data_IF_439396440480
#
_entry.id   IF_439396440480
#
_cell.length_a   1.000
_cell.length_b   1.000
_cell.length_c   1.000
_cell.angle_alpha   90.00
_cell.angle_beta   90.00
_cell.angle_gamma   90.00
#
_symmetry.space_group_name_H-M   'P 1'
#
loop_
_entity.id
_entity.type
_entity.pdbx_description
1 polymer ?
#
# COMPACT_ATOMS: atom_id res chain seq x y z
N UNK A 1 -2.52 21.07 -4.78
CA UNK A 1 -3.03 19.51 -4.31
C UNK A 1 -3.21 19.99 -2.72
N UNK A 2 -3.67 18.63 -2.34
CA UNK A 2 -3.74 18.70 -0.88
C UNK A 2 -3.78 17.30 0.00
N UNK A 3 -3.07 17.12 1.38
CA UNK A 3 -2.46 15.95 1.81
C UNK A 3 -3.32 15.51 2.95
N UNK A 4 -4.20 14.97 3.09
CA UNK A 4 -5.65 14.74 4.03
C UNK A 4 -4.96 14.10 5.61
N UNK A 5 -4.74 14.54 6.60
CA UNK A 5 -5.28 13.60 7.92
C UNK A 5 -6.36 14.27 8.96
N UNK A 6 -6.85 15.19 8.28
CA UNK A 6 -8.12 15.94 9.32
C UNK A 6 -9.15 14.36 9.79
N UNK A 7 -9.38 13.32 9.01
CA UNK A 7 -9.84 11.96 9.36
C UNK A 7 -9.82 11.77 10.71
N UNK A 8 -8.63 11.77 11.32
CA UNK A 8 -8.19 11.16 12.83
C UNK A 8 -8.74 12.63 13.32
N UNK A 9 -9.24 13.82 13.27
CA UNK A 9 -8.82 14.69 14.19
C UNK A 9 -9.95 14.73 15.27
N UNK A 10 -10.93 14.11 14.72
CA UNK A 10 -12.21 14.13 15.77
C UNK A 10 -12.62 12.88 16.76
N UNK A 11 -11.29 11.91 16.29
CA UNK A 11 -10.96 10.85 17.17
C UNK A 11 -10.03 11.74 18.35
N UNK A 12 -10.95 10.69 20.09
CA UNK A 12 -10.78 11.21 20.92
C UNK A 12 -9.05 10.78 21.37
N UNK A 13 -8.37 10.72 21.77
CA UNK A 13 -6.92 10.96 22.49
C UNK A 13 -6.92 10.75 23.97
N UNK A 14 -5.96 10.00 24.54
CA UNK A 14 -5.90 9.44 26.11
C UNK A 14 -5.53 11.01 26.57
N UNK A 15 -5.65 11.52 28.09
CA UNK A 15 -5.13 12.38 28.47
C UNK A 15 -3.83 12.76 28.53
N UNK A 16 -3.46 14.08 28.28
CA UNK A 16 -2.04 14.41 28.29
C UNK A 16 -1.50 14.36 26.89
N UNK A 17 -1.67 13.51 25.74
CA UNK A 17 -1.39 13.86 24.35
C UNK A 17 -2.53 14.88 24.08
N UNK A 18 -2.41 15.58 22.44
CA UNK A 18 -3.19 16.46 21.67
C UNK A 18 -3.78 15.72 20.31
N UNK A 19 -4.72 15.93 19.69
CA UNK A 19 -5.25 15.32 18.72
C UNK A 19 -4.62 15.51 17.42
N UNK A 20 -4.85 14.47 16.68
CA UNK A 20 -4.11 14.17 15.54
C UNK A 20 -4.71 15.22 13.84
N UNK A 21 -4.51 15.78 13.07
CA UNK A 21 -5.03 16.20 12.38
C UNK A 21 -4.24 17.10 11.40
N UNK A 22 -4.57 18.15 10.53
CA UNK A 22 -3.38 19.53 9.63
C UNK A 22 -3.09 18.69 8.26
N UNK A 23 -4.42 19.26 7.34
CA UNK A 23 -4.29 18.74 6.07
C UNK A 23 -3.82 20.08 5.35
N UNK A 24 -2.58 19.38 4.81
CA UNK A 24 -1.46 19.93 4.45
C UNK A 24 -1.90 20.59 3.28
N UNK A 25 -1.62 21.40 2.57
CA UNK A 25 -2.26 22.39 0.64
C UNK A 25 -0.72 22.98 0.04
N UNK A 26 -0.47 22.19 -0.85
CA UNK A 26 0.80 22.56 -1.68
C UNK A 26 0.43 23.62 -3.46
N UNK A 27 1.44 24.03 -3.38
CA UNK A 27 0.92 24.83 -4.55
C UNK A 27 1.70 23.61 -5.62
N UNK A 28 1.51 24.60 -7.09
CA UNK A 28 1.41 23.31 -8.17
C UNK A 28 3.61 23.08 -8.45
N UNK A 29 4.10 23.78 -7.34
CA UNK A 29 5.70 23.39 -7.87
C UNK A 29 5.74 22.48 -6.15
N UNK A 30 5.08 21.60 -5.37
CA UNK A 30 4.66 21.44 -4.43
C UNK A 30 5.46 22.15 -3.17
N UNK A 31 5.37 22.85 -3.37
CA UNK A 31 5.34 24.03 -2.00
C UNK A 31 4.74 24.00 -1.20
N UNK A 32 4.64 23.33 0.22
CA UNK A 32 3.75 23.84 1.72
C UNK A 32 3.12 25.30 1.47
N UNK A 33 1.91 25.52 1.57
CA UNK A 33 1.43 27.04 1.36
C UNK A 33 0.39 26.71 2.32
N UNK A 34 -0.29 26.23 3.10
CA UNK A 34 -1.09 26.38 4.55
C UNK A 34 -1.13 25.05 4.98
N UNK A 35 -1.27 24.92 6.06
CA UNK A 35 -1.88 23.73 7.15
C UNK A 35 -3.19 23.97 7.60
N UNK A 36 -4.09 23.08 7.46
CA UNK A 36 -6.05 23.31 8.23
C UNK A 36 -6.07 22.40 8.80
N UNK A 37 -5.63 22.72 10.23
CA UNK A 37 -5.70 21.63 11.29
C UNK A 37 -7.00 21.52 12.33
N UNK A 38 -7.65 20.41 12.51
CA UNK A 38 -9.78 20.50 12.85
C UNK A 38 -8.65 19.74 14.41
N UNK A 39 -7.58 19.44 14.37
CA UNK A 39 -7.41 18.75 15.59
C UNK A 39 -6.82 20.04 16.85
N UNK A 40 -6.19 21.12 16.54
CA UNK A 40 -5.83 21.45 17.43
C UNK A 40 -6.36 22.59 18.11
N UNK A 41 -7.51 22.95 17.70
CA UNK A 41 -9.53 23.97 18.12
C UNK A 41 -9.39 23.40 19.20
N UNK A 42 -10.19 23.55 20.18
CA UNK A 42 -11.06 23.44 21.58
C UNK A 42 -11.83 21.63 21.38
N UNK A 43 -11.81 20.57 21.70
CA UNK A 43 -12.29 19.91 20.88
C UNK A 43 -13.82 20.64 21.88
N UNK A 44 -14.85 20.10 21.13
CA UNK A 44 -15.94 20.59 21.03
C UNK A 44 -17.27 19.82 21.26
N UNK A 45 -18.31 19.68 22.24
CA UNK A 45 -19.34 18.48 22.45
C UNK A 45 -20.18 18.20 21.54
N UNK A 46 -20.48 19.41 20.82
CA UNK A 46 -21.96 19.68 20.17
C UNK A 46 -21.09 19.51 18.25
N UNK A 47 -19.89 18.12 18.61
CA UNK A 47 -19.67 18.07 16.65
C UNK A 47 -19.15 19.01 15.77
N UNK A 48 -19.38 20.36 16.45
CA UNK A 48 -18.55 21.44 15.72
C UNK A 48 -17.30 21.33 15.83
N UNK A 49 -16.51 21.23 15.01
CA UNK A 49 -14.81 21.13 15.26
C UNK A 49 -13.88 22.20 14.25
N UNK A 50 -13.73 23.67 14.96
CA UNK A 50 -13.39 24.61 14.25
C UNK A 50 -11.66 24.18 13.40
N UNK A 51 -11.31 24.89 12.78
CA UNK A 51 -9.89 24.26 12.28
C UNK A 51 -8.82 25.35 11.94
N UNK A 52 -8.01 25.46 12.91
CA UNK A 52 -6.72 26.30 12.86
C UNK A 52 -6.06 26.38 11.10
N UNK A 53 -6.30 27.62 11.01
CA UNK A 53 -5.26 27.93 9.77
C UNK A 53 -3.90 28.42 10.08
N UNK A 54 -2.62 27.64 9.30
CA UNK A 54 -1.30 28.13 9.38
C UNK A 54 -0.41 28.40 8.36
N UNK A 55 0.35 29.51 8.10
CA UNK A 55 0.86 29.39 6.71
C UNK A 55 2.52 29.13 7.29
N UNK A 56 3.53 29.87 6.14
CA UNK A 56 4.56 29.12 5.91
C UNK A 56 5.07 31.31 6.73
N UNK A 57 6.00 30.75 7.57
CA UNK A 57 6.40 31.97 8.48
C UNK A 57 5.70 32.67 9.52
N UNK A 58 4.54 32.14 9.71
CA UNK A 58 3.87 32.35 11.18
C UNK A 58 4.21 31.88 12.48
N UNK A 59 4.11 31.76 13.49
CA UNK A 59 4.99 31.38 14.87
C UNK A 59 4.18 30.26 15.03
N UNK A 60 3.10 29.59 14.68
CA UNK A 60 3.33 28.41 14.95
C UNK A 60 3.47 27.18 13.52
N UNK A 61 4.14 27.78 12.66
CA UNK A 61 4.37 26.90 11.00
C UNK A 61 5.17 25.90 11.47
N UNK A 62 6.07 25.50 12.50
CA UNK A 62 6.71 24.38 12.77
C UNK A 62 6.06 23.57 13.69
N UNK A 63 5.15 23.70 14.52
CA UNK A 63 4.22 23.56 14.91
C UNK A 63 2.96 22.49 14.29
N UNK A 64 2.84 23.17 13.07
CA UNK A 64 1.47 22.87 12.71
C UNK A 64 2.40 21.93 11.54
N UNK A 65 3.92 21.90 11.15
CA UNK A 65 4.26 20.95 10.07
C UNK A 65 4.54 19.87 10.75
N UNK A 66 4.89 19.89 12.37
CA UNK A 66 5.04 18.28 13.41
C UNK A 66 4.08 17.37 13.25
N UNK A 67 2.75 18.35 13.74
CA UNK A 67 1.55 17.75 13.85
C UNK A 67 0.96 17.53 12.27
N UNK A 68 1.25 17.78 11.06
CA UNK A 68 0.63 17.38 10.28
C UNK A 68 1.62 15.61 9.93
N UNK A 69 2.75 15.64 9.71
CA UNK A 69 4.16 14.72 9.34
C UNK A 69 3.47 13.62 10.95
N UNK A 70 3.21 13.90 11.95
CA UNK A 70 2.92 12.82 12.79
C UNK A 70 1.78 12.07 12.57
N UNK A 71 0.43 13.18 11.89
CA UNK A 71 -0.63 12.63 11.86
C UNK A 71 -1.19 11.89 10.60
N UNK A 72 -0.03 12.00 9.75
CA UNK A 72 0.30 11.24 8.74
C UNK A 72 0.67 10.32 8.74
N UNK A 73 2.07 10.46 9.37
CA UNK A 73 2.23 9.00 9.70
C UNK A 73 1.40 7.51 10.21
N UNK A 74 1.06 8.42 11.38
CA UNK A 74 -0.17 7.19 12.01
C UNK A 74 -1.55 7.18 10.80
N UNK A 75 -1.87 7.84 9.98
CA UNK A 75 -3.15 7.49 9.32
C UNK A 75 -2.29 6.25 8.06
N UNK A 76 -1.09 6.59 7.19
CA UNK A 76 -0.54 5.49 6.60
C UNK A 76 0.00 4.68 7.42
N UNK A 77 0.47 4.28 8.75
CA UNK A 77 0.37 2.56 9.55
C UNK A 77 -0.74 2.33 9.27
N UNK A 78 -1.85 3.28 10.15
CA UNK A 78 -3.17 2.29 10.20
C UNK A 78 -4.18 2.07 9.27
N UNK A 79 -4.30 3.28 8.17
CA UNK A 79 -4.72 2.57 7.47
C UNK A 79 -4.07 2.30 5.75
N UNK A 80 -3.36 3.11 5.57
CA UNK A 80 -2.81 2.51 4.30
C UNK A 80 -1.69 0.75 4.53
N UNK A 81 -1.20 1.30 5.31
CA UNK A 81 -0.36 0.03 5.41
C UNK A 81 -1.16 -1.30 6.03
N UNK A 82 -1.46 -1.02 7.70
CA UNK A 82 -2.00 -1.87 8.28
C UNK A 82 -3.25 -2.73 7.81
N UNK A 83 -4.32 -1.89 7.57
CA UNK A 83 -5.35 -1.75 7.10
C UNK A 83 -5.54 -2.48 5.58
N UNK A 84 -4.79 -1.47 4.74
CA UNK A 84 -4.98 -1.48 3.27
C UNK A 84 -4.18 -2.62 2.65
N UNK A 85 -3.08 -3.09 3.18
CA UNK A 85 -2.20 -3.87 2.47
C UNK A 85 -2.12 -5.54 3.29
N UNK A 86 -1.82 -5.04 4.74
CA UNK A 86 -2.20 -6.10 5.36
C UNK A 86 -3.72 -6.81 5.75
N UNK A 87 -4.18 -6.19 5.88
CA UNK A 87 -5.79 -6.72 6.10
C UNK A 87 -6.41 -6.77 4.89
N UNK A 88 -6.67 -6.13 4.39
CA UNK A 88 -7.50 -5.59 3.27
C UNK A 88 -6.99 -6.49 1.65
N UNK A 89 -5.86 -5.89 1.41
CA UNK A 89 -5.54 -6.50 -0.25
C UNK A 89 -4.56 -8.17 0.11
N UNK A 90 -3.68 -8.10 0.96
CA UNK A 90 -2.86 -9.83 0.90
C UNK A 90 -3.95 -10.56 1.56
N UNK A 91 -4.41 -10.38 3.02
CA UNK A 91 -4.92 -11.50 3.46
C UNK A 91 -6.12 -11.83 3.01
N UNK A 92 -7.20 -10.77 2.18
CA UNK A 92 -8.32 -11.36 1.51
C UNK A 92 -7.77 -12.46 0.38
N UNK A 93 -6.99 -11.80 -0.25
CA UNK A 93 -6.33 -12.42 -1.72
C UNK A 93 -5.89 -14.24 -1.40
N UNK A 94 -5.13 -14.18 -0.32
CA UNK A 94 -4.34 -15.63 0.31
C UNK A 94 -5.59 -16.48 0.69
N UNK A 95 -6.72 -15.67 1.21
CA UNK A 95 -7.89 -16.66 1.88
C UNK A 95 -8.59 -17.30 0.60
N UNK A 96 -9.10 -16.77 -0.26
CA UNK A 96 -9.20 -16.86 -1.62
C UNK A 96 -8.82 -17.37 -2.11
N UNK A 97 -7.49 -17.64 -2.54
CA UNK A 97 -6.00 -18.65 -3.13
C UNK A 97 -5.69 -20.03 -2.20
N UNK A 98 -6.27 -19.60 -0.96
CA UNK A 98 -6.01 -21.32 -0.43
C UNK A 98 -7.69 -21.97 0.01
N UNK A 99 -8.62 -21.42 -0.24
CA UNK A 99 -9.92 -21.85 -0.05
C UNK A 99 -10.11 -22.07 -1.74
N UNK A 100 -9.77 -21.99 -2.90
CA UNK A 100 -10.71 -22.23 -4.29
C UNK A 100 -9.56 -22.46 -5.00
N UNK A 101 -8.57 -22.39 -4.82
CA UNK A 101 -7.13 -23.11 -5.91
C UNK A 101 -6.29 -24.27 -5.07
N UNK A 102 -6.30 -25.56 -5.96
CA UNK A 102 -5.70 -26.16 -5.30
C UNK A 102 -4.39 -26.49 -5.43
N UNK A 103 -3.40 -27.05 -4.44
CA UNK A 103 -2.15 -26.97 -3.79
C UNK A 103 -1.55 -27.19 -4.85
N UNK A 104 -1.87 -27.75 -6.10
CA UNK A 104 -0.89 -28.12 -7.58
C UNK A 104 -1.06 -27.30 -8.63
N UNK A 105 -2.12 -26.62 -8.29
CA UNK A 105 -2.48 -25.52 -9.08
C UNK A 105 -1.30 -24.37 -9.58
N UNK A 106 -0.80 -24.06 -11.02
CA UNK A 106 0.43 -23.82 -11.40
C UNK A 106 0.53 -22.33 -10.92
N UNK A 107 -1.00 -21.75 -10.88
CA UNK A 107 -0.64 -20.52 -10.39
C UNK A 107 -0.92 -20.13 -9.03
N UNK A 108 -1.19 -21.33 -8.28
CA UNK A 108 -1.24 -21.16 -6.43
C UNK A 108 0.36 -20.99 -6.25
N UNK A 109 1.33 -22.03 -7.00
CA UNK A 109 2.77 -22.59 -7.02
C UNK A 109 3.14 -20.70 -7.47
N UNK A 110 2.70 -20.16 -8.32
CA UNK A 110 3.57 -18.99 -8.78
C UNK A 110 3.15 -18.12 -7.55
N UNK A 111 2.06 -17.76 -6.83
CA UNK A 111 1.88 -17.05 -6.49
C UNK A 111 1.96 -17.19 -4.93
N UNK A 112 2.83 -18.33 -4.80
CA UNK A 112 3.73 -18.60 -2.96
C UNK A 112 4.36 -17.88 -2.55
N UNK A 113 5.57 -17.29 -3.51
CA UNK A 113 6.69 -16.67 -3.25
C UNK A 113 6.04 -14.55 -2.85
N UNK A 114 4.97 -13.82 -3.18
CA UNK A 114 3.81 -13.21 -2.90
C UNK A 114 3.01 -13.17 -2.02
N UNK A 115 2.75 -14.11 -1.31
CA UNK A 115 1.62 -14.50 -0.07
C UNK A 115 2.46 -15.62 0.92
N UNK A 116 3.65 -15.11 1.11
CA UNK A 116 4.64 -15.89 1.65
C UNK A 116 4.35 -15.69 3.08
N UNK A 117 4.18 -16.02 4.52
CA UNK A 117 3.79 -15.65 5.68
C UNK A 117 2.70 -14.49 5.94
N UNK A 118 2.59 -14.15 5.17
CA UNK A 118 1.02 -13.20 4.66
C UNK A 118 0.10 -13.74 6.01
N UNK A 119 -0.30 -14.95 6.06
CA UNK A 119 -1.36 -15.10 7.20
C UNK A 119 -0.80 -15.26 8.88
N UNK A 120 0.69 -15.64 8.75
CA UNK A 120 1.34 -15.76 10.07
C UNK A 120 1.23 -14.24 10.81
N UNK A 121 1.79 -13.29 10.04
CA UNK A 121 2.20 -11.81 10.50
C UNK A 121 0.62 -11.25 10.65
N UNK A 122 -0.03 -11.59 9.68
CA UNK A 122 -1.43 -10.64 9.79
C UNK A 122 -2.00 -11.38 10.70
N UNK A 123 -2.30 -12.43 11.28
CA UNK A 123 -2.52 -13.09 13.05
C UNK A 123 -1.20 -12.67 13.66
N UNK A 124 -0.14 -12.52 13.86
CA UNK A 124 0.39 -11.84 14.73
C UNK A 124 -0.04 -10.65 15.17
N UNK A 125 -0.33 -9.56 14.13
CA UNK A 125 -0.90 -8.05 13.97
C UNK A 125 -2.06 -8.69 15.00
N UNK A 126 -2.98 -9.20 14.68
CA UNK A 126 -4.41 -9.51 15.79
C UNK A 126 -3.93 -9.35 16.69
N UNK A 127 -2.68 -10.22 17.19
CA UNK A 127 -2.69 -10.43 18.37
C UNK A 127 -1.61 -9.93 19.04
N UNK A 128 -0.84 -9.11 18.66
CA UNK A 128 0.13 -8.03 19.28
C UNK A 128 0.47 -6.74 18.57
N UNK A 129 -0.42 -6.17 17.53
CA UNK A 129 -0.19 -4.70 17.69
C UNK A 129 -1.65 -4.24 17.91
N UNK A 130 -2.79 -4.67 17.54
CA UNK A 130 -4.36 -4.05 17.71
C UNK A 130 -5.08 -4.32 18.68
N UNK A 131 -4.68 -5.24 19.65
CA UNK A 131 -5.59 -5.51 20.64
C UNK A 131 -5.60 -4.67 21.45
N UNK A 132 -6.21 -4.62 22.31
CA UNK A 132 -6.24 -3.21 23.71
C UNK A 132 -4.82 -4.06 24.82
N UNK A 133 -4.59 -3.22 25.07
CA UNK A 133 -3.19 -3.40 26.03
C UNK A 133 -1.76 -3.96 24.85
N UNK A 134 -1.96 -4.17 23.95
CA UNK A 134 -0.99 -4.47 22.76
C UNK A 134 0.03 -2.90 22.20
N UNK A 135 0.99 -3.58 21.47
CA UNK A 135 1.45 -2.32 20.71
C UNK A 135 1.41 -1.13 20.00
N UNK A 136 0.38 -1.39 19.21
CA UNK A 136 -0.47 0.40 18.80
C UNK A 136 -1.21 1.08 19.61
N UNK A 137 -2.00 0.49 20.59
CA UNK A 137 -2.39 1.34 21.97
C UNK A 137 -1.23 1.88 22.54
N UNK A 138 0.07 1.55 22.27
CA UNK A 138 1.40 2.18 22.99
C UNK A 138 1.96 3.24 22.38
N UNK A 139 1.59 3.07 20.77
CA UNK A 139 2.80 3.65 20.24
C UNK A 139 1.98 5.07 19.50
N UNK A 140 0.54 4.90 19.70
CA UNK A 140 -0.66 5.81 19.08
C UNK A 140 -1.40 6.79 20.72
N UNK A 141 -1.71 8.05 20.57
CA UNK A 141 -2.09 9.04 21.11
C UNK A 141 -3.62 8.66 21.26
N UNK A 142 -4.37 7.55 20.61
CA UNK A 142 -5.86 7.37 20.65
C UNK A 142 -6.15 6.75 21.81
N UNK A 143 -7.82 6.67 22.21
CA UNK A 143 -8.21 5.70 23.36
C UNK A 143 -8.23 4.23 22.88
N UNK A 144 -8.76 3.50 23.26
CA UNK A 144 -8.66 1.73 22.47
C UNK A 144 -10.44 2.34 21.63
N UNK A 145 -11.35 3.44 22.14
CA UNK A 145 -12.83 3.36 20.91
C UNK A 145 -12.32 3.87 19.92
N UNK A 146 -10.93 4.88 20.10
CA UNK A 146 -11.17 5.78 19.22
C UNK A 146 -10.12 4.94 17.90
N UNK A 147 -9.19 3.82 18.40
CA UNK A 147 -8.49 3.25 17.46
C UNK A 147 -9.26 1.93 16.94
N UNK A 148 -10.37 1.99 17.31
CA UNK A 148 -11.33 1.09 16.48
C UNK A 148 -12.19 1.59 15.83
N UNK A 149 -12.12 3.18 16.02
CA UNK A 149 -13.49 3.97 15.03
C UNK A 149 -12.00 4.33 13.69
N UNK A 150 -10.51 4.67 14.01
CA UNK A 150 -9.75 4.75 13.03
C UNK A 150 -9.22 3.38 12.03
N UNK A 151 -9.72 2.22 12.53
CA UNK A 151 -9.84 0.89 11.67
C UNK A 151 -11.61 1.14 11.08
N UNK A 152 -12.43 1.41 11.59
CA UNK A 152 -13.13 1.46 11.05
C UNK A 152 -13.18 2.14 9.67
N UNK A 153 -12.90 3.53 9.89
CA UNK A 153 -12.53 4.78 8.70
C UNK A 153 -11.69 4.62 7.84
N UNK A 154 -10.70 3.42 7.93
CA UNK A 154 -9.41 3.17 7.16
C UNK A 154 -9.87 2.85 5.70
N UNK A 155 -10.96 2.40 5.54
CA UNK A 155 -11.34 1.83 4.02
C UNK A 155 -11.66 2.83 3.46
N UNK A 156 -12.61 4.22 3.64
CA UNK A 156 -12.84 5.33 2.98
C UNK A 156 -11.65 6.28 2.98
N UNK A 157 -10.69 6.04 3.55
CA UNK A 157 -9.02 6.93 3.54
C UNK A 157 -8.27 6.02 2.47
N UNK A 158 -8.83 5.17 1.92
CA UNK A 158 -7.25 4.71 1.12
C UNK A 158 -7.66 4.97 0.06
N UNK A 159 -6.23 5.31 -0.82
CA UNK A 159 -6.27 5.69 -2.29
C UNK A 159 -5.31 4.48 -3.43
N UNK A 160 -6.26 3.50 -3.54
CA UNK A 160 -5.92 2.89 -4.42
C UNK A 160 -6.63 2.14 -5.42
N UNK A 161 -7.39 3.34 -5.48
CA UNK A 161 -8.49 3.19 -7.17
C UNK A 161 -9.55 2.71 -6.78
N UNK A 162 -9.66 2.15 -5.53
CA UNK A 162 -11.49 1.57 -5.31
C UNK A 162 -12.29 3.29 -4.69
N UNK A 163 -11.66 4.13 -4.83
CA UNK A 163 -12.42 5.35 -4.21
C UNK A 163 -12.73 5.91 -5.81
N UNK A 164 -12.11 5.61 -7.07
CA UNK A 164 -12.31 6.26 -8.45
C UNK A 164 -14.16 6.12 -8.31
N UNK A 165 -14.35 7.09 -8.79
CA UNK A 165 -16.15 7.02 -9.57
C UNK A 165 -16.48 6.42 -10.54
N UNK A 166 -17.73 5.99 -10.95
CA UNK A 166 -18.24 5.85 -12.28
C UNK A 166 -17.82 6.60 -13.56
N UNK A 167 -18.30 7.48 -12.84
CA UNK A 167 -17.67 8.85 -13.90
C UNK A 167 -16.55 9.21 -14.01
N UNK A 168 -15.47 8.49 -13.48
CA UNK A 168 -14.37 8.51 -13.76
C UNK A 168 -13.44 7.26 -14.84
N UNK A 169 -14.60 6.40 -14.76
CA UNK A 169 -14.11 5.12 -15.09
C UNK A 169 -13.56 4.15 -13.81
N UNK A 170 -14.00 4.27 -12.62
CA UNK A 170 -13.75 3.25 -11.42
C UNK A 170 -14.96 2.03 -10.65
N UNK A 171 -14.70 1.48 -9.98
CA UNK A 171 -13.44 1.06 -9.43
C UNK A 171 -12.24 0.91 -10.42
N UNK A 172 -11.07 1.52 -10.22
CA UNK A 172 -9.91 1.33 -11.16
C UNK A 172 -8.69 -0.46 -10.41
N UNK A 173 -9.28 -0.87 -10.40
CA UNK A 173 -8.35 -1.98 -8.89
C UNK A 173 -6.82 -2.56 -10.10
N UNK A 174 -6.91 -2.07 -11.32
CA UNK A 174 -5.53 -2.57 -12.59
C UNK A 174 -4.88 -1.33 -11.93
N UNK A 175 -3.40 -1.76 -11.70
CA UNK A 175 -2.62 -0.89 -11.34
C UNK A 175 -1.95 0.28 -12.18
N UNK A 176 -2.14 -0.30 -13.03
CA UNK A 176 -1.28 0.50 -14.48
C UNK A 176 -2.05 1.57 -14.29
N UNK A 177 -3.70 1.25 -14.83
CA UNK A 177 -4.93 2.07 -15.47
C UNK A 177 -4.88 3.37 -14.08
N UNK A 178 -4.59 2.70 -12.57
CA UNK A 178 -4.87 3.60 -11.84
C UNK A 178 -3.43 5.35 -12.16
N UNK A 179 -2.48 3.87 -12.43
CA UNK A 179 -1.47 5.24 -12.54
C UNK A 179 -1.76 6.27 -13.82
N UNK A 180 -2.13 5.56 -14.86
CA UNK A 180 -2.49 6.63 -16.00
C UNK A 180 -3.64 7.42 -15.85
N UNK A 181 -4.68 7.24 -15.17
CA UNK A 181 -5.17 7.87 -14.21
C UNK A 181 -4.94 8.86 -13.41
N UNK A 182 -4.36 9.04 -12.27
CA UNK A 182 -3.39 9.66 -11.36
C UNK A 182 -2.83 10.74 -12.60
N UNK A 183 -2.36 10.76 -13.39
CA UNK A 183 -1.52 11.47 -14.50
C UNK A 183 -2.43 12.11 -15.39
N UNK A 184 -3.53 12.03 -16.24
CA UNK A 184 -4.62 11.90 -16.80
C UNK A 184 -5.69 12.58 -16.49
N UNK A 185 -5.99 13.02 -15.66
CA UNK A 185 -7.43 12.93 -14.89
C UNK A 185 -6.66 13.95 -13.79
N UNK A 186 -5.82 13.55 -12.85
CA UNK A 186 -5.66 14.35 -11.26
C UNK A 186 -3.92 15.24 -11.72
N UNK A 187 -3.43 14.92 -13.28
CA UNK A 187 -2.31 16.19 -13.72
C UNK A 187 -1.00 14.97 -11.98
N UNK A 188 -1.30 14.14 -11.64
CA UNK A 188 -0.21 13.81 -10.74
C UNK A 188 0.66 12.83 -11.59
N UNK A 189 1.84 13.29 -12.05
CA UNK A 189 2.89 13.16 -12.97
C UNK A 189 4.29 13.13 -12.37
N UNK A 190 4.56 12.34 -10.95
CA UNK A 190 5.89 12.33 -10.33
C UNK A 190 6.81 10.78 -10.98
N UNK A 191 8.09 11.02 -10.58
CA UNK A 191 8.68 9.82 -10.73
C UNK A 191 8.89 8.86 -9.83
N UNK A 192 8.20 9.02 -8.79
CA UNK A 192 7.52 7.70 -8.23
C UNK A 192 6.75 7.07 -9.08
N UNK A 193 5.10 7.62 -9.35
CA UNK A 193 4.22 6.91 -10.59
C UNK A 193 4.89 6.51 -11.83
N UNK A 194 5.91 6.96 -12.22
CA UNK A 194 6.74 6.48 -12.90
C UNK A 194 7.33 5.60 -13.18
N UNK A 195 8.36 5.21 -12.08
CA UNK A 195 8.99 3.96 -11.42
C UNK A 195 8.10 2.57 -11.10
N UNK A 196 6.42 3.42 -10.39
CA UNK A 196 5.79 2.19 -10.18
C UNK A 196 4.99 1.79 -11.52
N UNK A 197 4.84 2.87 -12.27
CA UNK A 197 4.22 2.17 -13.52
C UNK A 197 5.35 1.22 -14.82
N UNK A 198 6.49 1.42 -14.44
CA UNK A 198 7.88 0.21 -14.87
C UNK A 198 7.66 -0.52 -14.27
N UNK A 199 8.05 -0.54 -13.06
CA UNK A 199 7.28 -1.91 -12.17
C UNK A 199 6.49 -2.56 -12.20
N UNK A 200 5.05 -2.36 -12.19
CA UNK A 200 4.03 -2.82 -12.83
C UNK A 200 3.43 -3.33 -14.32
N UNK A 201 4.32 -3.08 -14.89
CA UNK A 201 4.85 -3.42 -16.72
C UNK A 201 5.22 -4.59 -16.46
N UNK A 202 6.36 -4.65 -15.70
CA UNK A 202 7.09 -5.68 -15.55
C UNK A 202 6.57 -6.72 -14.91
N UNK A 203 5.94 -6.70 -13.89
CA UNK A 203 4.76 -7.68 -13.32
C UNK A 203 3.60 -7.94 -13.97
N UNK A 204 3.05 -7.60 -14.77
CA UNK A 204 2.28 -7.42 -16.20
C UNK A 204 2.78 -8.78 -17.18
N UNK A 205 3.80 -8.33 -17.39
CA UNK A 205 4.80 -9.15 -18.24
C UNK A 205 5.08 -10.76 -17.92
N UNK A 206 5.41 -10.95 -17.00
CA UNK A 206 5.67 -12.32 -15.96
C UNK A 206 5.10 -12.54 -15.71
N UNK A 207 3.73 -12.09 -14.88
CA UNK A 207 2.33 -13.00 -15.18
C UNK A 207 1.29 -13.97 -16.60
N UNK A 208 1.80 -12.56 -17.09
CA UNK A 208 1.33 -13.32 -18.99
C UNK A 208 2.32 -14.30 -19.59
N UNK A 209 3.86 -14.07 -19.61
CA UNK A 209 4.34 -14.81 -19.89
C UNK A 209 4.44 -16.28 -19.19
N UNK A 210 4.20 -16.53 -17.94
CA UNK A 210 4.00 -17.35 -16.80
C UNK A 210 2.97 -18.13 -17.30
N UNK A 211 1.63 -17.62 -17.21
CA UNK A 211 0.23 -18.15 -17.57
C UNK A 211 0.33 -18.44 -19.03
N UNK A 212 1.03 -18.20 -20.13
CA UNK A 212 1.00 -18.77 -21.06
C UNK A 212 1.79 -20.03 -21.54
N UNK A 213 2.35 -20.26 -20.12
CA UNK A 213 3.04 -21.56 -20.08
C UNK A 213 2.15 -23.21 -20.07
N UNK A 214 1.10 -22.53 -19.28
CA UNK A 214 0.07 -23.11 -18.30
C UNK A 214 -1.27 -23.63 -19.87
N UNK A 215 -1.56 -22.19 -20.06
CA UNK A 215 -3.15 -22.24 -20.92
C UNK A 215 -2.36 -21.50 -22.17
N UNK A 216 -3.01 -22.41 -23.58
CA UNK A 216 -3.00 -22.36 -24.83
C UNK A 216 -3.78 -20.56 -25.30
N UNK A 217 -4.11 -20.69 -24.42
CA UNK A 217 -5.55 -19.21 -25.29
C UNK A 217 -6.48 -18.64 -23.76
N UNK A 218 -6.45 -17.44 -23.71
CA UNK A 218 -7.02 -16.40 -22.83
C UNK A 218 -8.44 -17.35 -22.20
N UNK A 219 -8.66 -17.56 -23.87
CA UNK A 219 -10.07 -18.51 -22.98
C UNK A 219 -10.17 -19.85 -22.09
N UNK A 220 -9.10 -20.54 -21.95
CA UNK A 220 -8.52 -21.13 -21.52
C UNK A 220 -8.14 -20.93 -20.03
N UNK A 221 -7.82 -19.60 -19.64
CA UNK A 221 -7.74 -19.19 -18.77
C UNK A 221 -9.21 -18.80 -17.83
N UNK A 222 -9.78 -17.81 -18.72
CA UNK A 222 -11.19 -17.55 -18.41
C UNK A 222 -12.22 -18.79 -17.93
N UNK A 223 -11.91 -19.79 -18.60
CA UNK A 223 -12.93 -21.58 -18.33
C UNK A 223 -12.12 -22.19 -16.97
N UNK A 224 -11.00 -21.75 -16.42
CA UNK A 224 -10.75 -22.09 -14.94
C UNK A 224 -11.17 -22.08 -14.37
N UNK A 225 -12.25 -23.22 -13.55
CA UNK A 225 -12.82 -22.88 -12.55
C UNK A 225 -12.57 -22.46 -11.10
N UNK A 226 -11.40 -22.88 -11.26
CA UNK A 226 -10.69 -22.44 -9.77
C UNK A 226 -10.44 -20.96 -9.55
N UNK A 227 -10.01 -20.39 -10.89
CA UNK A 227 -9.17 -18.67 -11.05
C UNK A 227 -10.57 -18.22 -11.01
N UNK A 228 -11.62 -18.55 -11.72
CA UNK A 228 -13.12 -18.04 -11.42
C UNK A 228 -13.61 -18.26 -10.14
N UNK A 229 -13.23 -19.03 -8.90
CA UNK A 229 -13.47 -19.09 -8.39
C UNK A 229 -12.61 -17.87 -6.94
N UNK A 230 -11.97 -18.07 -7.63
CA UNK A 230 -10.46 -17.44 -6.42
C UNK A 230 -11.15 -15.37 -6.88
N UNK A 231 -11.33 -15.26 -7.74
CA UNK A 231 -11.68 -14.14 -8.54
C UNK A 231 -13.16 -13.08 -8.07
N UNK A 232 -13.93 -14.21 -7.96
CA UNK A 232 -15.42 -14.02 -7.14
C UNK A 232 -15.43 -13.82 -5.62
N UNK A 233 -14.51 -15.35 -5.13
CA UNK A 233 -14.47 -14.77 -3.94
C UNK A 233 -13.88 -13.49 -3.18
N UNK A 234 -12.90 -13.13 -3.89
CA UNK A 234 -11.56 -12.15 -3.44
C UNK A 234 -12.82 -11.10 -4.04
N UNK A 235 -13.13 -10.80 -4.69
CA UNK A 235 -14.23 -9.35 -5.16
C UNK A 235 -15.07 -9.19 -4.13
N UNK A 236 -15.83 -10.68 -3.48
CA UNK A 236 -17.20 -10.37 -3.09
C UNK A 236 -16.57 -10.02 -1.18
N UNK A 237 -15.18 -10.68 -0.98
CA UNK A 237 -14.54 -10.32 0.29
C UNK A 237 -14.44 -8.84 0.31
N UNK A 238 -13.75 -8.31 -0.90
CA UNK A 238 -13.05 -6.76 -0.54
C UNK A 238 -14.59 -5.92 -1.06
N UNK A 239 -15.79 -6.32 -1.55
CA UNK A 239 -17.22 -5.75 -1.36
C UNK A 239 -17.39 -5.42 0.20
N UNK A 240 -17.49 -7.04 0.85
CA UNK A 240 -17.57 -6.69 2.04
C UNK A 240 -17.23 -5.74 2.92
N UNK A 241 -15.77 -5.88 2.92
CA UNK A 241 -15.33 -4.44 3.41
C UNK A 241 -14.85 -3.18 3.46
N UNK A 242 -15.34 -2.89 1.60
CA UNK A 242 -15.65 -1.45 1.04
C UNK A 242 -16.84 -0.81 1.40
N UNK A 243 -16.81 0.44 1.29
CA UNK A 243 -18.10 1.21 1.44
C UNK A 243 -18.74 1.40 -0.36
N UNK A 244 -17.80 0.80 -1.05
CA UNK A 244 -18.12 0.98 -3.07
C UNK A 244 -19.26 0.20 -2.63
N UNK A 245 -20.04 0.86 -3.07
CA UNK A 245 -21.55 0.03 -3.83
C UNK A 245 -21.48 -0.33 -5.18
N UNK A 246 -19.76 -0.06 -5.86
CA UNK A 246 -20.13 -0.70 -7.21
C UNK A 246 -19.44 -1.70 -7.71
N UNK A 247 -19.23 -2.97 -6.55
CA UNK A 247 -19.12 -4.00 -6.78
C UNK A 247 -20.23 -5.12 -6.40
N UNK A 248 -21.09 -4.60 -7.32
CA UNK A 248 -22.07 -5.22 -8.04
C UNK A 248 -21.20 -6.50 -9.20
N UNK A 249 -20.91 -7.05 -8.95
CA UNK A 249 -19.81 -8.33 -9.90
C UNK A 249 -20.59 -7.98 -11.07
N UNK A 250 -19.96 -7.73 -12.04
CA UNK A 250 -19.94 -7.96 -13.63
C UNK A 250 -19.65 -9.39 -14.03
N UNK A 251 -20.47 -10.52 -13.02
CA UNK A 251 -20.60 -11.76 -13.40
C UNK A 251 -21.37 -11.68 -14.70
N UNK A 252 -21.35 -11.28 -15.96
CA UNK A 252 -22.52 -11.75 -17.13
C UNK A 252 -22.07 -10.48 -17.63
N UNK A 253 -21.84 -10.89 -19.22
CA UNK A 253 -21.62 -9.70 -20.52
C UNK A 253 -20.26 -8.91 -20.81
N UNK A 254 -18.73 -9.97 -20.15
CA UNK A 254 -17.58 -9.56 -20.56
C UNK A 254 -17.19 -10.07 -21.30
N UNK A 255 -16.48 -9.72 -22.35
CA UNK A 255 -15.80 -10.43 -23.22
C UNK A 255 -14.59 -11.28 -22.72
N UNK A 256 -14.40 -12.40 -23.58
CA UNK A 256 -12.96 -13.27 -23.06
C UNK A 256 -11.51 -12.77 -22.58
N UNK A 257 -11.73 -11.25 -23.77
CA UNK A 257 -10.54 -10.75 -23.18
C UNK A 257 -10.47 -9.59 -21.75
N UNK A 258 -11.58 -9.13 -21.79
CA UNK A 258 -11.59 -7.93 -20.74
C UNK A 258 -11.76 -9.44 -19.42
N UNK A 259 -12.42 -10.62 -19.38
CA UNK A 259 -12.01 -11.43 -18.37
C UNK A 259 -10.59 -12.02 -17.95
N UNK A 260 -9.95 -11.97 -18.85
CA UNK A 260 -8.06 -12.59 -19.08
C UNK A 260 -7.49 -11.36 -18.59
N UNK A 261 -7.92 -9.77 -18.82
CA UNK A 261 -7.66 -8.61 -18.57
C UNK A 261 -7.20 -8.82 -16.94
N UNK A 262 -8.41 -8.33 -16.09
CA UNK A 262 -8.66 -8.46 -14.65
C UNK A 262 -8.27 -9.76 -13.95
N UNK A 263 -8.12 -10.83 -14.46
CA UNK A 263 -7.58 -11.57 -13.87
C UNK A 263 -5.80 -11.27 -13.38
N UNK A 264 -5.36 -11.01 -14.81
CA UNK A 264 -3.85 -10.50 -15.00
C UNK A 264 -3.87 -9.14 -13.75
N UNK A 265 -5.01 -8.05 -14.26
CA UNK A 265 -5.00 -7.20 -13.23
C UNK A 265 -4.60 -7.26 -11.52
N UNK A 266 -5.72 -8.84 -11.66
CA UNK A 266 -5.67 -8.86 -10.22
C UNK A 266 -4.48 -9.28 -9.45
N UNK A 267 -3.57 -10.22 -10.37
CA UNK A 267 -2.23 -10.94 -10.10
C UNK A 267 -1.08 -9.80 -9.83
N UNK A 268 -1.28 -8.55 -10.67
CA UNK A 268 -0.21 -8.03 -11.01
C UNK A 268 -0.55 -6.79 -9.65
N UNK A 269 -1.84 -6.70 -9.55
CA UNK A 269 -2.24 -5.49 -8.43
C UNK A 269 -1.73 -6.53 -6.92
N UNK A 270 -1.90 -7.72 -6.85
CA UNK A 270 -1.21 -8.05 -5.63
C UNK A 270 0.21 -8.11 -5.48
N UNK A 271 0.33 -8.46 -6.74
CA UNK A 271 2.16 -9.04 -6.44
C UNK A 271 2.76 -6.96 -6.29
N UNK A 272 2.05 -6.26 -6.79
CA UNK A 272 2.70 -4.89 -6.89
C UNK A 272 2.18 -4.99 -5.05
N UNK A 273 1.44 -4.73 -4.80
CA UNK A 273 0.95 -4.03 -3.10
C UNK A 273 1.76 -5.10 -2.07
N UNK A 274 1.89 -6.27 -2.32
CA UNK A 274 2.87 -7.27 -1.75
C UNK A 274 4.74 -6.77 -1.57
N UNK A 275 4.33 -6.12 -2.69
CA UNK A 275 6.32 -5.45 -2.90
C UNK A 275 5.92 -4.14 -2.44
N UNK A 276 6.46 -3.33 -3.43
CA UNK A 276 6.91 -2.03 -3.80
C UNK A 276 5.66 -1.07 -2.87
N UNK A 277 4.49 -1.67 -2.83
CA UNK A 277 3.13 -1.16 -1.97
C UNK A 277 3.35 -1.41 -0.92
N UNK A 278 3.75 -2.31 -0.08
CA UNK A 278 4.18 -2.51 1.02
C UNK A 278 5.67 -1.59 1.38
N UNK A 279 6.47 -1.66 0.68
CA UNK A 279 7.70 -0.89 1.16
C UNK A 279 6.91 0.43 1.31
N UNK A 280 6.46 0.73 0.17
CA UNK A 280 5.90 2.34 0.21
C UNK A 280 5.34 2.75 1.46
N UNK A 281 4.60 2.01 2.44
CA UNK A 281 3.97 2.69 3.34
C UNK A 281 4.29 1.77 4.82
N UNK A 282 5.44 1.31 4.69
CA UNK A 282 5.75 0.29 5.44
C UNK A 282 7.48 0.41 6.19
N UNK A 283 7.59 0.90 5.01
CA UNK A 283 9.40 1.91 5.55
C UNK A 283 9.33 2.95 6.13
N UNK A 284 8.40 3.15 7.13
CA UNK A 284 7.96 4.30 7.68
C UNK A 284 9.19 4.72 9.29
N UNK A 285 9.62 3.44 9.08
CA UNK A 285 10.89 3.63 9.93
C UNK A 285 12.21 4.64 9.94
N UNK A 286 12.18 4.97 8.88
CA UNK A 286 13.36 5.99 8.46
C UNK A 286 13.03 7.28 8.81
N UNK A 287 11.11 8.03 8.83
CA UNK A 287 10.83 9.07 8.98
C UNK A 287 10.53 9.12 10.82
N UNK A 288 10.69 7.75 11.32
CA UNK A 288 10.16 7.57 12.79
C UNK A 288 11.69 7.82 13.94
N UNK A 289 12.09 7.57 13.44
CA UNK A 289 14.26 7.28 13.89
C UNK A 289 14.08 8.91 14.70
N UNK A 290 13.38 10.01 13.57
CA UNK A 290 13.88 11.27 14.67
C UNK A 290 12.46 11.96 15.08
N UNK A 291 12.36 11.52 16.20
CA UNK A 291 11.13 12.31 16.79
C UNK A 291 10.80 13.31 16.79
N UNK A 292 11.35 14.61 16.54
CA UNK A 292 11.46 15.99 15.98
C UNK A 292 10.88 15.81 14.45
N UNK A 293 10.82 14.88 13.91
CA UNK A 293 10.43 15.03 12.13
C UNK A 293 8.63 14.26 12.43
N UNK A 294 8.73 13.54 13.41
CA UNK A 294 7.45 12.89 13.23
C UNK A 294 7.44 12.07 14.48
N UNK A 295 6.08 11.91 15.07
CA UNK A 295 6.22 11.13 16.59
C UNK A 295 4.21 10.12 16.60
N UNK A 296 4.51 8.89 16.83
CA UNK A 296 3.32 8.50 16.84
C UNK A 296 2.60 9.11 17.81
N UNK A 297 2.76 9.91 18.89
CA UNK A 297 1.81 10.56 20.04
C UNK A 297 2.79 11.71 20.77
N UNK A 298 2.30 12.52 21.18
CA UNK A 298 3.07 13.69 21.56
C UNK A 298 2.28 14.75 22.38
N UNK A 299 2.84 15.34 23.31
CA UNK A 299 2.22 16.12 24.47
C UNK A 299 0.96 17.75 23.89
N UNK A 300 0.80 18.33 24.62
CA UNK A 300 0.26 19.87 24.16
C UNK A 300 1.30 20.39 24.30
N UNK A 301 1.26 21.58 22.72
CA UNK A 301 2.66 22.38 22.37
C UNK A 301 3.66 21.59 22.04
N UNK A 302 4.08 20.20 21.98
CA UNK A 302 4.97 20.11 21.05
C UNK A 302 5.27 20.01 19.55
N UNK A 303 6.83 20.18 19.71
CA UNK A 303 7.46 20.00 18.55
C UNK A 303 8.42 18.77 18.21
N UNK A 304 8.26 17.77 19.23
CA UNK A 304 9.05 16.98 18.93
C UNK A 304 8.09 15.33 19.94
N UNK A 305 8.29 14.17 19.46
CA UNK A 305 7.82 13.36 20.28
C UNK A 305 8.83 13.07 21.70
N UNK A 306 7.93 12.79 22.91
CA UNK A 306 8.55 12.65 24.39
C UNK A 306 9.41 11.11 24.09
N UNK A 307 10.24 10.79 24.85
CA UNK A 307 11.17 9.80 25.13
C UNK A 307 10.63 8.37 25.22
N UNK A 308 9.78 8.05 25.98
CA UNK A 308 8.48 7.31 25.63
C UNK A 308 8.28 7.13 24.29
N UNK A 309 7.60 8.20 23.81
CA UNK A 309 7.32 8.07 22.17
C UNK A 309 8.08 7.43 21.34
N UNK A 310 9.31 8.07 21.22
CA UNK A 310 10.34 7.31 20.84
C UNK A 310 10.66 6.01 21.10
N UNK A 311 10.86 5.63 22.46
CA UNK A 311 11.26 4.27 22.56
C UNK A 311 9.90 3.41 21.95
N UNK A 312 8.70 3.87 22.06
CA UNK A 312 7.71 2.82 21.87
C UNK A 312 7.43 2.77 20.36
N UNK A 313 7.52 3.71 19.83
CA UNK A 313 8.02 3.45 17.90
C UNK A 313 8.86 2.81 17.35
N UNK A 314 10.31 2.97 18.62
CA UNK A 314 11.23 2.27 17.78
C UNK A 314 11.16 0.30 17.97
N UNK A 315 10.54 0.49 19.62
CA UNK A 315 10.15 -1.08 19.45
C UNK A 315 8.88 -1.65 18.85
N UNK A 316 7.61 -1.08 18.07
CA UNK A 316 6.88 -0.97 17.07
C UNK A 316 7.76 -1.62 15.68
N UNK A 317 9.04 -0.74 15.51
CA UNK A 317 9.67 -0.69 14.36
C UNK A 317 10.51 -2.11 14.42
N UNK A 318 11.08 -2.68 15.23
CA UNK A 318 11.94 -3.43 15.97
C UNK A 318 11.46 -4.93 15.55
N UNK A 319 9.75 -4.95 16.23
CA UNK A 319 8.58 -5.97 15.89
C UNK A 319 8.16 -6.20 14.93
N UNK A 320 8.46 -5.55 13.78
CA UNK A 320 7.85 -5.37 12.53
C UNK A 320 8.95 -5.08 11.16
N UNK A 321 10.37 -5.78 11.76
CA UNK A 321 11.61 -5.64 10.66
C UNK A 321 11.88 -7.48 10.65
N UNK A 322 11.32 -8.17 10.74
CA UNK A 322 11.89 -9.45 10.48
C UNK A 322 12.64 -9.62 8.85
N UNK A 323 13.85 -10.13 9.09
CA UNK A 323 14.22 -10.66 7.47
C UNK A 323 13.42 -11.26 6.61
N UNK A 324 13.35 -10.97 5.57
CA UNK A 324 12.21 -11.43 4.13
C UNK A 324 13.11 -11.69 3.74
N UNK A 325 12.83 -12.96 2.62
CA UNK A 325 13.29 -13.43 0.83
C UNK A 325 13.00 -11.70 -0.30
N UNK A 326 14.05 -11.77 -0.18
CA UNK A 326 14.41 -10.48 -1.36
C UNK A 326 13.65 -10.48 -3.18
N UNK A 327 12.76 -9.55 -3.43
CA UNK A 327 12.02 -9.80 -4.65
C UNK A 327 13.30 -9.98 -5.62
N UNK A 328 14.55 -9.12 -5.65
CA UNK A 328 15.81 -9.16 -6.89
C UNK A 328 16.41 -10.61 -5.76
N UNK A 329 16.98 -11.64 -6.57
CA UNK A 329 17.98 -12.20 -6.28
C UNK A 329 18.08 -13.81 -5.83
N UNK A 330 16.83 -14.00 -5.14
CA UNK A 330 16.08 -15.07 -4.46
C UNK A 330 15.31 -15.80 -5.57
N UNK A 331 15.71 -17.47 -5.62
CA UNK A 331 15.30 -18.37 -6.81
C UNK A 331 13.70 -19.25 -6.40
N UNK A 332 13.12 -18.81 -6.63
CA UNK A 332 11.74 -19.47 -6.92
C UNK A 332 10.75 -20.98 -7.41
N UNK A 333 11.77 -20.41 -8.61
CA UNK A 333 11.68 -21.56 -9.48
C UNK A 333 11.50 -22.97 -9.09
N UNK A 334 11.63 -23.85 -8.48
CA UNK A 334 12.12 -25.02 -7.68
C UNK A 334 10.21 -25.01 -7.11
N UNK A 335 9.03 -23.94 -7.10
CA UNK A 335 7.77 -23.93 -6.62
C UNK A 335 7.48 -24.57 -8.28
N UNK A 336 7.53 -24.03 -9.38
CA UNK A 336 7.07 -24.05 -10.30
C UNK A 336 6.69 -25.59 -11.08
N UNK A 337 5.27 -25.64 -11.56
CA UNK A 337 5.22 -27.40 -11.62
C UNK A 337 5.78 -27.37 -12.89
N UNK A 338 5.89 -28.52 -13.68
CA UNK A 338 6.15 -28.82 -15.36
C UNK A 338 4.12 -28.66 -15.90
N UNK A 339 4.70 -28.12 -17.26
CA UNK A 339 3.84 -27.59 -17.85
C UNK A 339 3.43 -29.79 -18.44
N UNK A 340 1.91 -29.40 -18.29
CA UNK A 340 1.44 -30.87 -18.95
C UNK A 340 1.58 -30.96 -20.57
N UNK A 341 2.63 -29.95 -21.16
CA UNK A 341 3.17 -30.38 -22.61
C UNK A 341 3.81 -28.97 -23.00
N UNK A 342 4.60 -29.36 -23.67
CA UNK A 342 5.49 -28.03 -24.70
C UNK A 342 4.16 -27.42 -25.82
N UNK A 343 4.02 -26.31 -24.74
CA UNK A 343 3.27 -25.48 -26.28
C UNK A 343 4.57 -24.60 -27.06
N UNK A 344 4.31 -25.43 -29.00
CA UNK A 344 5.23 -25.21 -29.11
C UNK A 344 5.92 -23.43 -29.14
N UNK A 345 6.86 -22.89 -28.91
CA UNK A 345 7.38 -21.69 -28.76
C UNK A 345 7.14 -20.88 -27.53
N UNK A 346 6.56 -21.57 -26.32
CA UNK A 346 6.33 -21.59 -25.33
C UNK A 346 7.54 -21.22 -24.50
N UNK A 347 7.46 -20.12 -23.69
CA UNK A 347 9.08 -20.13 -22.55
C UNK A 347 8.82 -20.91 -21.62
N UNK A 348 9.71 -21.28 -21.20
CA UNK A 348 9.32 -22.27 -19.65
C UNK A 348 9.42 -21.63 -18.48
N UNK A 349 8.53 -21.92 -16.88
CA UNK A 349 8.44 -21.45 -16.05
C UNK A 349 9.62 -20.95 -15.51
N UNK A 350 10.78 -20.99 -15.70
CA UNK A 350 12.25 -21.13 -15.52
C UNK A 350 12.53 -19.84 -16.07
N UNK A 351 12.41 -19.86 -17.32
CA UNK A 351 12.61 -18.77 -18.46
C UNK A 351 12.22 -17.49 -18.49
N UNK A 352 10.80 -17.59 -17.68
CA UNK A 352 9.95 -16.55 -17.39
C UNK A 352 10.07 -15.93 -16.02
N UNK A 353 10.76 -16.36 -15.11
CA UNK A 353 11.47 -16.20 -14.10
C UNK A 353 12.57 -15.15 -14.38
N UNK A 354 13.60 -16.18 -14.91
CA UNK A 354 14.76 -15.57 -15.55
C UNK A 354 14.68 -14.07 -15.79
N UNK A 355 13.74 -14.19 -16.81
CA UNK A 355 13.53 -12.70 -17.14
C UNK A 355 13.42 -11.74 -16.70
N UNK A 356 12.11 -12.29 -15.52
CA UNK A 356 11.74 -11.41 -14.73
C UNK A 356 12.88 -10.38 -13.55
N UNK A 357 13.66 -11.70 -13.50
CA UNK A 357 14.87 -11.21 -12.36
C UNK A 357 16.09 -10.01 -13.14
N UNK A 358 16.17 -10.49 -14.52
CA UNK A 358 17.04 -9.47 -15.58
C UNK A 358 16.20 -8.28 -15.73
N UNK A 359 14.73 -8.15 -15.80
CA UNK A 359 14.34 -6.79 -16.02
C UNK A 359 14.13 -6.16 -14.88
N UNK A 360 13.79 -6.99 -13.71
CA UNK A 360 14.61 -6.21 -12.39
C UNK A 360 15.49 -5.45 -11.77
N UNK A 361 16.55 -6.09 -12.50
CA UNK A 361 17.66 -5.99 -12.55
C UNK A 361 18.61 -4.79 -13.02
N UNK A 362 17.78 -4.71 -14.67
CA UNK A 362 17.67 -3.70 -15.08
C UNK A 362 16.65 -2.23 -14.48
N UNK A 363 15.65 -2.43 -14.04
CA UNK A 363 14.99 -1.03 -13.48
C UNK A 363 16.01 -0.81 -12.50
N UNK A 364 16.43 -1.80 -11.56
CA UNK A 364 17.21 -1.46 -10.08
C UNK A 364 18.29 -0.45 -10.32
N UNK A 365 19.18 -0.86 -11.93
CA UNK A 365 20.29 0.08 -12.00
C UNK A 365 19.60 1.69 -12.55
N UNK A 366 18.67 1.63 -13.35
CA UNK A 366 17.82 3.16 -13.36
C UNK A 366 17.74 3.85 -12.54
N UNK A 367 17.05 3.02 -11.10
CA UNK A 367 16.66 3.40 -9.94
C UNK A 367 18.05 4.29 -9.68
N UNK A 368 19.00 3.54 -9.40
CA UNK A 368 20.38 4.14 -8.59
C UNK A 368 20.76 5.09 -9.71
N UNK A 369 20.79 4.84 -10.94
CA UNK A 369 21.35 6.44 -11.43
C UNK A 369 20.28 7.20 -11.41
N UNK A 370 19.09 7.28 -11.10
CA UNK A 370 17.90 8.20 -10.78
C UNK A 370 18.69 8.64 -9.37
N UNK A 371 18.77 8.09 -8.62
CA UNK A 371 19.45 8.07 -6.69
C UNK A 371 20.66 8.83 -6.74
N UNK A 372 21.38 8.71 -7.46
CA UNK A 372 22.97 9.16 -7.90
C UNK A 372 23.07 10.67 -8.24
N UNK A 373 21.75 10.76 -9.08
CA UNK A 373 22.09 12.27 -9.50
C UNK A 373 21.05 13.33 -8.77
N UNK A 374 20.44 12.74 -7.74
CA UNK A 374 19.26 13.62 -6.76
C UNK A 374 20.21 15.24 -6.86
N UNK A 375 21.40 14.88 -6.22
CA UNK A 375 21.75 16.56 -5.59
C UNK A 375 21.95 17.30 -6.70
N UNK A 376 21.84 17.32 -7.95
CA UNK A 376 21.82 17.83 -9.50
C UNK A 376 20.43 18.68 -9.69
N UNK A 377 19.52 17.91 -8.75
CA UNK A 377 18.49 18.21 -10.00
C UNK A 377 17.08 19.58 -8.76
N UNK A 378 16.73 19.60 -9.64
CA UNK A 378 15.58 21.30 -8.80
C UNK A 378 14.78 20.43 -8.10
N UNK A 379 14.19 21.09 -6.88
CA UNK A 379 12.71 20.75 -6.40
C UNK A 379 12.08 20.76 -7.31
N UNK A 380 11.04 19.74 -7.25
CA UNK A 380 11.03 18.67 -6.06
C UNK A 380 11.62 16.96 -5.87
N UNK A 381 12.47 17.26 -7.20
CA UNK A 381 13.24 16.13 -7.73
C UNK A 381 14.24 15.86 -7.13
N UNK A 382 14.81 17.24 -6.63
CA UNK A 382 16.38 17.07 -5.52
C UNK A 382 16.24 16.11 -4.48
N UNK A 383 15.98 15.01 -4.29
CA UNK A 383 15.66 13.73 -3.72
C UNK A 383 15.54 12.28 -4.02
N UNK A 384 16.15 11.67 -3.33
CA UNK A 384 16.45 10.18 -3.58
C UNK A 384 15.16 9.62 -3.75
N UNK A 385 14.84 8.38 -4.14
CA UNK A 385 13.76 7.53 -4.33
C UNK A 385 14.28 6.13 -4.44
N UNK A 386 14.23 5.47 -3.18
CA UNK A 386 14.68 3.66 -3.08
C UNK A 386 13.54 2.80 -3.33
N UNK A 387 12.20 4.05 -2.74
CA UNK A 387 11.28 2.63 -2.68
C UNK A 387 10.38 2.01 -3.61
N UNK A 388 10.74 1.97 -5.06
CA UNK A 388 10.22 0.95 -5.79
C UNK A 388 11.49 0.76 -6.66
N UNK A 389 12.70 0.43 -5.66
CA UNK A 389 13.88 -0.09 -6.53
C UNK A 389 14.05 -1.47 -6.33
N UNK A 390 14.09 -2.80 -6.91
CA UNK A 390 13.78 -4.07 -6.73
C UNK A 390 15.04 -4.53 -5.74
N UNK A 391 16.04 -4.12 -5.81
CA UNK A 391 16.82 -4.74 -4.62
C UNK A 391 16.46 -4.27 -3.34
N UNK A 392 15.53 -3.36 -2.82
CA UNK A 392 15.23 -3.43 -1.63
C UNK A 392 13.35 -3.74 -1.48
N UNK A 393 13.15 -4.15 -2.52
CA UNK A 393 12.07 -4.84 -2.32
C UNK A 393 11.81 -6.72 -1.45
N UNK A 394 10.92 -7.08 -0.61
CA UNK A 394 10.75 -8.06 -0.76
C UNK A 394 9.51 -8.62 -1.32
N UNK A 395 9.80 -9.79 -1.40
CA UNK A 395 8.92 -10.73 -1.79
C UNK A 395 7.29 -10.89 -1.62
N UNK A 396 7.25 -9.99 -0.30
CA UNK A 396 5.53 -10.50 0.13
C UNK A 396 5.63 -9.59 1.85
N UNK A 397 4.64 -9.47 1.77
CA UNK A 397 4.15 -9.07 3.16
C UNK A 397 4.02 -9.69 4.36
N UNK A 398 5.19 -9.82 5.18
CA UNK A 398 5.40 -11.14 6.53
C UNK A 398 5.84 -9.94 7.58
N UNK A 399 6.12 -8.66 7.78
CA UNK A 399 6.39 -7.93 8.79
C UNK A 399 5.58 -6.93 9.13
#
# INVERSE_FOLDING_TARGET
>A
MSVRTNAFARLPVRDGFERYGGDAYFDLSWRPVKIVDEGLAPWRRDGHQESVTTRPGEQGWNRAKFRFRSSLSVLVTLADHLYGVHMQASNLFVIALREKVSADHPLRRFMIPFTYMTVTVNSGARNNLVRPGTMAPRCFGFTDDSLDLAFAAAPKLIKSGSEVGPEDGGPILDRIEYIKYLKEKKGIDTEFNRQCLEFALILERFVVDYMACYYPSHADVVRDPELLALLQQFLHQLHSVTYSEVFQATAGQDSVEASYKRIVALLVNIMFLVTAGHEQVGAIGVYVQDASWCAGRWVPGATTGTKQAATSTALLMSLTSEPMPTLLGDDWTHLFPKPSGPSPGAKSPEECFRIFQEELQAMSKKCDAYNDAASSRPFPECFPLYVVNPKYLDTSISV
#
